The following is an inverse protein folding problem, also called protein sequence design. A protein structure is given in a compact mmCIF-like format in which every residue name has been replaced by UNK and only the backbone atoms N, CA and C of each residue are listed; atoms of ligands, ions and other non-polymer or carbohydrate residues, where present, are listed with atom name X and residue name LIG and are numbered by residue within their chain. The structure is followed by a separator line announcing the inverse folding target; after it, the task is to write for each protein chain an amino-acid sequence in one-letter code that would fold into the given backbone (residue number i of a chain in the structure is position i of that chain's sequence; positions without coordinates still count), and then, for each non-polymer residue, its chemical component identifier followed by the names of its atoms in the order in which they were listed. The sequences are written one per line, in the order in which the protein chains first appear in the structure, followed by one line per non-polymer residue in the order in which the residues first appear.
data_IF_355883639248
#
_entry.id   IF_355883639248
#
_cell.length_a   1.000
_cell.length_b   1.000
_cell.length_c   1.000
_cell.angle_alpha   90.00
_cell.angle_beta   90.00
_cell.angle_gamma   90.00
#
_symmetry.space_group_name_H-M   'P 1'
#
loop_
_entity.id
_entity.type
_entity.pdbx_description
1 polymer ?
#
# COMPACT_ATOMS: atom_id res chain seq x y z
N UNK A 1 -29.55 -3.07 -8.96
CA UNK A 1 -29.85 -2.12 -9.28
C UNK A 1 -29.84 -1.86 -11.23
N UNK A 2 -30.64 -0.69 -11.46
CA UNK A 2 -30.80 -0.57 -13.12
C UNK A 2 -29.72 0.53 -13.35
N UNK A 3 -29.03 0.35 -14.64
CA UNK A 3 -27.75 1.59 -14.97
C UNK A 3 -27.77 2.54 -14.56
N UNK A 4 -28.89 3.32 -14.95
CA UNK A 4 -29.35 4.96 -15.08
C UNK A 4 -29.12 5.29 -13.71
N UNK A 5 -29.09 4.41 -12.11
CA UNK A 5 -28.50 4.42 -11.08
C UNK A 5 -27.66 4.68 -10.83
N UNK A 6 -26.86 3.43 -11.02
CA UNK A 6 -25.68 3.34 -10.80
C UNK A 6 -24.78 4.47 -11.89
N UNK A 7 -25.20 4.52 -13.29
CA UNK A 7 -24.51 5.95 -13.51
C UNK A 7 -24.75 7.55 -13.14
N UNK A 8 -25.16 7.50 -12.40
CA UNK A 8 -25.59 8.96 -11.97
C UNK A 8 -24.89 8.89 -10.03
N UNK A 9 -24.66 7.54 -9.69
CA UNK A 9 -23.79 7.51 -8.49
C UNK A 9 -22.35 7.43 -8.97
N UNK A 10 -22.43 6.71 -10.34
CA UNK A 10 -20.92 7.13 -10.66
C UNK A 10 -20.01 8.78 -10.70
N UNK A 11 -21.63 9.52 -11.75
CA UNK A 11 -20.84 10.92 -11.56
C UNK A 11 -21.02 11.70 -10.56
N UNK A 12 -21.90 11.19 -9.64
CA UNK A 12 -21.62 11.97 -8.23
C UNK A 12 -20.27 11.52 -7.64
N UNK A 13 -19.92 10.60 -7.61
CA UNK A 13 -18.27 9.42 -7.38
C UNK A 13 -17.32 10.09 -8.02
N UNK A 14 -17.37 10.50 -9.26
CA UNK A 14 -16.53 11.51 -10.36
C UNK A 14 -16.22 13.13 -9.63
N UNK A 15 -17.36 13.76 -9.84
CA UNK A 15 -17.50 15.29 -9.60
C UNK A 15 -17.04 15.37 -7.59
N UNK A 16 -17.69 14.16 -6.93
CA UNK A 16 -16.45 14.54 -5.48
C UNK A 16 -14.50 14.02 -5.41
N UNK A 17 -14.16 13.75 -6.14
CA UNK A 17 -12.71 13.67 -6.58
C UNK A 17 -12.17 14.60 -6.39
N UNK A 18 -11.02 14.63 -5.96
CA UNK A 18 -10.02 16.05 -6.03
C UNK A 18 -9.47 16.74 -7.60
N UNK A 19 -9.52 17.62 -7.85
CA UNK A 19 -9.07 17.80 -9.21
C UNK A 19 -7.90 17.41 -9.84
N UNK A 20 -6.88 16.80 -8.97
CA UNK A 20 -5.82 16.18 -9.06
C UNK A 20 -5.43 14.55 -9.22
N UNK A 21 -6.91 14.51 -8.87
CA UNK A 21 -6.61 12.80 -8.59
C UNK A 21 -6.47 11.96 -10.04
N UNK A 22 -5.34 11.09 -9.67
CA UNK A 22 -5.13 10.61 -10.92
C UNK A 22 -5.64 9.41 -11.02
N UNK A 23 -6.23 8.19 -11.94
CA UNK A 23 -6.70 7.24 -12.21
C UNK A 23 -5.72 6.79 -13.23
N UNK A 24 -6.16 4.92 -13.05
CA UNK A 24 -4.91 4.45 -13.44
C UNK A 24 -6.07 3.49 -14.34
N UNK A 25 -5.46 3.22 -15.75
CA UNK A 25 -5.77 1.65 -16.35
C UNK A 25 -5.56 0.67 -16.32
N UNK A 26 -6.17 -0.38 -15.97
CA UNK A 26 -5.88 -1.75 -15.33
C UNK A 26 -4.97 -2.88 -16.79
N UNK A 27 -5.17 -2.21 -17.39
CA UNK A 27 -4.32 -3.24 -18.40
C UNK A 27 -3.17 -2.79 -18.72
N UNK A 28 -3.22 -1.09 -19.31
CA UNK A 28 -2.03 -0.52 -19.99
C UNK A 28 -1.13 -0.05 -18.57
N UNK A 29 -1.60 0.16 -17.60
CA UNK A 29 -1.13 1.07 -16.74
C UNK A 29 -0.90 2.70 -17.07
N UNK A 30 -1.53 3.34 -17.81
CA UNK A 30 -1.80 4.67 -18.44
C UNK A 30 -2.53 5.13 -17.27
N UNK A 31 -1.44 6.37 -16.93
CA UNK A 31 -2.37 7.32 -15.87
C UNK A 31 -3.30 8.53 -16.68
N UNK A 32 -4.10 8.74 -16.30
CA UNK A 32 -5.08 10.01 -16.28
C UNK A 32 -5.73 10.33 -15.51
N UNK A 33 -6.26 11.81 -15.92
CA UNK A 33 -6.74 12.59 -14.98
C UNK A 33 -8.74 12.44 -15.36
N UNK A 34 -9.63 12.88 -14.43
CA UNK A 34 -11.06 13.12 -14.82
C UNK A 34 -11.08 14.77 -15.40
N UNK A 35 -11.63 14.80 -16.92
CA UNK A 35 -11.22 16.51 -17.07
C UNK A 35 -12.73 16.69 -17.27
N UNK A 36 -13.43 16.29 -18.13
CA UNK A 36 -15.15 17.25 -17.51
C UNK A 36 -16.31 16.15 -18.03
N UNK A 37 -17.12 16.43 -17.02
CA UNK A 37 -18.25 15.60 -16.63
C UNK A 37 -19.28 16.03 -17.49
N UNK A 38 -20.12 15.01 -17.77
CA UNK A 38 -21.45 14.89 -18.33
C UNK A 38 -22.26 13.89 -18.25
N UNK A 39 -23.45 14.25 -18.50
CA UNK A 39 -24.53 13.35 -18.35
C UNK A 39 -24.40 12.03 -19.64
N UNK A 40 -23.96 12.37 -20.51
CA UNK A 40 -23.86 11.22 -21.73
C UNK A 40 -22.18 10.86 -21.84
N UNK A 41 -21.05 11.72 -21.44
CA UNK A 41 -20.25 11.36 -21.41
C UNK A 41 -19.26 11.62 -20.30
N UNK A 42 -17.74 11.06 -20.20
CA UNK A 42 -16.87 11.78 -19.24
C UNK A 42 -15.71 11.85 -20.46
N UNK A 43 -14.98 13.10 -20.12
CA UNK A 43 -13.98 13.38 -21.01
C UNK A 43 -12.51 12.98 -19.91
N UNK A 44 -11.85 12.26 -20.22
CA UNK A 44 -10.69 12.12 -19.46
C UNK A 44 -8.99 12.60 -20.66
N UNK A 45 -7.97 12.73 -19.96
CA UNK A 45 -6.93 13.78 -19.96
C UNK A 45 -5.89 12.68 -19.70
N UNK A 46 -4.68 12.47 -20.38
CA UNK A 46 -4.22 11.14 -20.54
C UNK A 46 -2.78 11.92 -19.72
N UNK A 47 -1.97 11.47 -18.96
CA UNK A 47 -1.15 12.81 -18.15
C UNK A 47 0.01 12.52 -18.86
N UNK A 48 0.60 11.76 -19.71
CA UNK A 48 1.89 11.86 -19.99
C UNK A 48 1.77 12.02 -21.43
N UNK A 49 0.57 12.28 -22.68
CA UNK A 49 0.37 12.49 -23.59
C UNK A 49 -0.46 13.97 -23.97
N UNK A 50 -1.35 14.57 -22.82
CA UNK A 50 -2.54 15.43 -23.09
C UNK A 50 -3.23 14.91 -23.77
N UNK A 51 -3.54 13.50 -24.69
CA UNK A 51 -4.37 13.33 -25.39
C UNK A 51 -6.29 13.39 -24.29
N UNK A 52 -7.08 13.97 -24.87
CA UNK A 52 -8.40 14.06 -24.67
C UNK A 52 -8.98 13.20 -25.25
N UNK A 53 -9.67 12.18 -24.31
CA UNK A 53 -10.30 10.92 -24.85
C UNK A 53 -11.63 10.68 -24.05
N UNK A 54 -13.07 10.78 -25.19
CA UNK A 54 -14.21 11.21 -24.79
C UNK A 54 -15.20 9.74 -24.68
N UNK A 55 -14.99 9.42 -23.22
CA UNK A 55 -15.71 8.40 -22.67
C UNK A 55 -17.69 8.18 -22.81
N UNK A 56 -17.82 7.16 -23.92
CA UNK A 56 -18.95 7.18 -24.05
C UNK A 56 -19.91 6.58 -22.89
N UNK A 57 -21.60 7.22 -22.51
CA UNK A 57 -21.97 6.40 -21.64
C UNK A 57 -22.57 4.93 -21.88
N UNK A 58 -22.84 5.04 -23.25
CA UNK A 58 -23.56 3.91 -23.73
C UNK A 58 -22.36 2.73 -24.00
N UNK A 59 -21.59 2.99 -24.01
CA UNK A 59 -20.31 2.04 -23.56
C UNK A 59 -19.73 1.75 -22.08
N UNK A 60 -20.31 2.57 -21.14
CA UNK A 60 -20.52 2.26 -19.33
C UNK A 60 -21.44 0.62 -19.27
N UNK A 61 -22.99 1.27 -20.14
CA UNK A 61 -23.73 0.78 -20.14
C UNK A 61 -23.55 -0.68 -20.44
N UNK A 62 -23.29 -0.98 -21.69
CA UNK A 62 -22.44 -2.09 -21.88
C UNK A 62 -21.84 -3.01 -21.63
N UNK A 63 -20.70 -1.88 -21.37
CA UNK A 63 -20.07 -3.06 -20.13
C UNK A 63 -21.11 -3.59 -18.45
N UNK A 64 -21.47 -2.25 -17.77
CA UNK A 64 -22.54 -2.63 -17.15
C UNK A 64 -23.42 -4.03 -16.90
N UNK A 65 -23.96 -4.19 -18.54
CA UNK A 65 -25.07 -5.37 -18.58
C UNK A 65 -23.85 -6.97 -19.09
N UNK A 66 -22.63 -6.51 -19.64
CA UNK A 66 -22.06 -7.41 -19.66
C UNK A 66 -21.46 -8.05 -18.26
N UNK A 67 -21.17 -7.23 -17.22
CA UNK A 67 -20.73 -7.78 -15.88
C UNK A 67 -22.19 -8.72 -15.45
N UNK A 68 -23.25 -8.09 -15.45
CA UNK A 68 -24.74 -8.60 -14.65
C UNK A 68 -24.75 -10.00 -15.51
N UNK A 69 -24.62 -9.87 -17.08
CA UNK A 69 -24.99 -10.83 -17.55
C UNK A 69 -23.95 -12.70 -17.24
N UNK A 70 -22.65 -12.05 -16.23
CA UNK A 70 -21.64 -12.90 -16.14
C UNK A 70 -21.74 -13.08 -14.64
N UNK A 71 -22.72 -13.34 -14.17
CA UNK A 71 -22.73 -13.46 -12.76
C UNK A 71 -21.50 -12.14 -11.98
N UNK A 72 -21.86 -11.01 -12.19
CA UNK A 72 -21.31 -10.30 -11.71
C UNK A 72 -19.60 -10.06 -11.82
N UNK A 73 -19.28 -10.29 -12.93
CA UNK A 73 -18.17 -10.48 -13.00
C UNK A 73 -17.36 -10.09 -14.76
N UNK A 74 -16.90 -9.70 -15.41
CA UNK A 74 -16.29 -9.50 -16.71
C UNK A 74 -14.61 -9.24 -16.71
N UNK A 75 -14.07 -10.04 -17.64
CA UNK A 75 -12.51 -10.93 -17.72
C UNK A 75 -11.98 -9.36 -18.76
N UNK A 76 -11.22 -8.46 -18.32
CA UNK A 76 -10.63 -7.41 -18.61
C UNK A 76 -9.64 -7.46 -20.15
N UNK A 77 -9.53 -8.72 -20.08
CA UNK A 77 -8.67 -9.37 -21.68
C UNK A 77 -9.67 -9.17 -22.90
N UNK A 78 -10.56 -8.98 -22.71
CA UNK A 78 -11.63 -9.06 -23.53
C UNK A 78 -12.28 -7.74 -23.79
N UNK A 79 -11.78 -6.50 -23.51
CA UNK A 79 -11.65 -5.30 -23.99
C UNK A 79 -11.44 -4.94 -24.97
N UNK A 80 -12.03 -4.20 -25.67
CA UNK A 80 -11.49 -3.64 -26.92
C UNK A 80 -10.33 -2.91 -26.73
N UNK A 81 -9.32 -2.66 -28.20
CA UNK A 81 -7.73 -1.75 -27.82
C UNK A 81 -8.20 -0.65 -26.98
N UNK A 82 -9.26 0.01 -27.26
CA UNK A 82 -9.49 1.30 -26.15
C UNK A 82 -10.62 1.71 -25.53
N UNK A 83 -10.91 0.15 -24.95
CA UNK A 83 -11.62 0.08 -24.04
C UNK A 83 -11.13 0.05 -22.59
N UNK A 84 -9.67 0.37 -22.15
CA UNK A 84 -9.18 0.07 -21.04
C UNK A 84 -9.25 0.96 -20.17
N UNK A 85 -9.62 2.38 -20.65
CA UNK A 85 -10.66 3.13 -19.28
C UNK A 85 -11.49 3.37 -18.88
N UNK A 86 -12.30 2.44 -19.10
CA UNK A 86 -14.21 2.27 -18.67
C UNK A 86 -14.03 1.50 -17.83
N UNK A 87 -13.23 0.45 -17.10
CA UNK A 87 -13.36 -0.10 -16.09
C UNK A 87 -12.40 1.09 -15.23
N UNK A 88 -11.54 1.43 -15.10
CA UNK A 88 -11.15 2.74 -14.28
C UNK A 88 -11.48 3.33 -13.89
N UNK A 89 -12.78 4.11 -14.69
CA UNK A 89 -13.80 4.96 -14.51
C UNK A 89 -14.67 4.11 -13.65
N UNK A 90 -14.98 3.18 -14.39
CA UNK A 90 -16.28 2.31 -13.35
C UNK A 90 -15.86 1.93 -11.95
N UNK A 91 -14.68 1.07 -12.02
CA UNK A 91 -14.47 1.43 -10.32
C UNK A 91 -14.19 2.14 -9.73
N UNK A 92 -14.35 3.49 -9.99
CA UNK A 92 -14.59 4.60 -8.77
C UNK A 92 -15.93 4.86 -8.01
N UNK A 93 -16.87 3.82 -9.19
CA UNK A 93 -18.31 3.46 -8.34
C UNK A 93 -18.34 2.61 -7.62
N UNK A 94 -19.24 2.59 -6.34
CA UNK A 94 -18.46 1.34 -4.85
C UNK A 94 -19.51 -0.06 -4.82
N UNK A 95 -19.42 0.30 -5.95
CA UNK A 95 -20.04 -1.60 -6.36
C UNK A 95 -19.39 -2.12 -7.03
N UNK A 96 -17.95 -1.88 -7.70
CA UNK A 96 -17.19 -2.16 -8.87
C UNK A 96 -16.19 -2.20 -8.42
N UNK A 97 -15.22 -3.28 -8.35
CA UNK A 97 -13.38 -3.59 -7.99
C UNK A 97 -13.14 -4.06 -8.82
N UNK A 98 -12.15 -4.04 -9.39
CA UNK A 98 -10.69 -4.30 -10.27
C UNK A 98 -10.22 -5.19 -9.51
N UNK A 99 -10.11 -6.49 -9.80
CA UNK A 99 -9.29 -7.90 -9.57
C UNK A 99 -7.71 -7.82 -10.47
N UNK A 100 -6.98 -7.40 -10.51
CA UNK A 100 -6.18 -7.62 -11.57
C UNK A 100 -5.03 -8.68 -11.74
N UNK A 101 -5.03 -9.27 -10.54
CA UNK A 101 -4.80 -10.67 -10.90
C UNK A 101 -5.31 -11.64 -11.21
N UNK A 102 -6.97 -11.80 -10.79
CA UNK A 102 -7.23 -12.17 -11.55
C UNK A 102 -8.16 -11.54 -13.14
N UNK A 103 -7.40 -10.59 -13.76
CA UNK A 103 -8.05 -9.90 -14.69
C UNK A 103 -9.25 -9.82 -15.30
N UNK A 104 -10.12 -9.55 -14.18
CA UNK A 104 -11.22 -8.88 -13.80
C UNK A 104 -11.99 -7.83 -13.11
N UNK A 105 -12.83 -6.99 -13.58
CA UNK A 105 -13.88 -6.20 -13.18
C UNK A 105 -14.90 -6.91 -12.46
N UNK A 106 -15.27 -6.63 -11.28
CA UNK A 106 -16.32 -7.82 -10.01
C UNK A 106 -17.66 -6.77 -9.51
N UNK A 107 -18.58 -6.56 -9.93
CA UNK A 107 -20.21 -5.87 -9.49
C UNK A 107 -20.18 -7.10 -7.94
N UNK A 108 -20.13 -5.83 -6.88
CA UNK A 108 -20.17 -6.18 -4.79
C UNK A 108 -21.98 -5.81 -5.22
N UNK A 109 -22.27 -6.81 -4.16
CA UNK A 109 -24.04 -6.41 -3.63
C UNK A 109 -24.08 -5.65 -2.53
N UNK A 110 -22.69 -5.31 -1.80
CA UNK A 110 -22.85 -3.79 -1.23
C UNK A 110 -22.17 -2.50 -1.08
N UNK A 111 -22.39 -1.61 -1.45
CA UNK A 111 -21.16 -0.55 -1.55
C UNK A 111 -20.34 -0.87 -0.55
N UNK A 112 -19.04 -1.05 -1.65
CA UNK A 112 -17.38 -0.91 -1.13
C UNK A 112 -17.13 -0.25 -0.67
N UNK A 113 -17.56 0.20 1.12
CA UNK A 113 -16.19 0.90 2.51
C UNK A 113 -16.13 -0.70 2.34
N UNK A 114 -15.09 -0.84 1.31
CA UNK A 114 -14.13 -1.83 1.78
C UNK A 114 -14.10 -3.24 2.69
N UNK A 115 -14.76 -4.04 2.18
CA UNK A 115 -14.65 -5.57 3.07
C UNK A 115 -15.15 -5.40 4.35
N UNK A 116 -16.38 -4.88 4.54
CA UNK A 116 -17.17 -5.27 5.91
C UNK A 116 -16.99 -7.11 5.75
N UNK A 117 -16.10 -7.44 6.43
CA UNK A 117 -16.53 -8.99 6.47
C UNK A 117 -16.94 -9.54 7.45
N UNK A 118 -18.07 -10.80 6.26
CA UNK A 118 -18.81 -11.37 7.62
C UNK A 118 -18.45 -11.71 9.17
N UNK A 119 -18.37 -10.99 9.95
CA UNK A 119 -18.07 -11.52 11.33
C UNK A 119 -18.52 -12.93 11.23
N UNK A 120 -19.73 -13.20 10.41
CA UNK A 120 -20.17 -14.75 10.68
C UNK A 120 -19.74 -15.82 10.06
N UNK A 121 -18.65 -15.71 9.18
CA UNK A 121 -17.61 -16.47 8.64
C UNK A 121 -16.92 -17.17 9.68
N UNK A 122 -17.88 -18.30 10.38
CA UNK A 122 -17.03 -19.02 11.50
C UNK A 122 -15.72 -19.60 10.36
N UNK A 123 -14.47 -19.61 10.36
CA UNK A 123 -13.60 -20.42 9.39
C UNK A 123 -13.68 -21.42 9.87
N UNK A 124 -14.47 -22.50 9.35
CA UNK A 124 -14.31 -24.03 9.03
C UNK A 124 -12.87 -24.11 9.33
N UNK A 125 -12.78 -25.08 10.73
CA UNK A 125 -11.65 -25.49 11.05
C UNK A 125 -9.97 -25.53 9.88
N UNK A 126 -9.52 -24.54 9.79
CA UNK A 126 -8.27 -24.10 8.57
C UNK A 126 -7.30 -24.60 9.65
N UNK A 127 -7.02 -26.33 9.31
CA UNK A 127 -5.32 -26.37 9.90
C UNK A 127 -4.19 -25.25 9.63
N UNK A 128 -4.54 -24.19 10.87
CA UNK A 128 -3.24 -23.73 10.60
C UNK A 128 -1.89 -23.71 10.21
N UNK A 129 -1.42 -23.66 9.49
CA UNK A 129 0.22 -24.03 8.54
C UNK A 129 1.11 -23.17 8.81
N UNK A 130 1.73 -23.64 9.71
CA UNK A 130 3.23 -22.30 9.74
C UNK A 130 3.72 -22.08 8.55
N UNK A 131 4.16 -20.48 8.00
CA UNK A 131 4.81 -20.63 6.94
C UNK A 131 6.01 -20.26 7.07
N UNK A 132 6.54 -20.10 6.01
CA UNK A 132 8.07 -20.66 5.92
C UNK A 132 8.51 -19.00 5.41
N UNK A 133 8.36 -18.00 6.40
CA UNK A 133 9.01 -16.59 6.45
C UNK A 133 9.65 -16.34 7.86
N UNK A 134 10.38 -15.46 7.79
CA UNK A 134 11.78 -15.37 8.63
C UNK A 134 10.99 -14.15 10.04
N UNK A 135 9.96 -13.43 9.37
CA UNK A 135 9.55 -12.51 10.09
C UNK A 135 8.43 -13.49 10.88
N UNK A 136 7.65 -14.66 10.84
CA UNK A 136 6.81 -15.52 11.40
C UNK A 136 8.10 -16.40 12.70
N UNK A 137 9.29 -16.78 12.31
CA UNK A 137 9.95 -17.28 13.46
C UNK A 137 10.36 -16.04 14.55
N UNK A 138 10.84 -15.46 14.04
CA UNK A 138 11.76 -14.22 14.69
C UNK A 138 10.22 -13.58 15.79
N UNK A 139 9.45 -13.17 15.13
CA UNK A 139 8.15 -12.43 16.24
C UNK A 139 7.81 -13.79 17.17
N UNK A 140 7.69 -14.89 16.92
CA UNK A 140 7.89 -16.07 18.17
C UNK A 140 9.21 -16.18 18.94
N UNK A 141 9.85 -16.20 18.94
CA UNK A 141 11.28 -15.95 19.64
C UNK A 141 11.08 -14.57 20.34
N UNK A 142 10.26 -13.22 20.03
CA UNK A 142 10.23 -12.11 20.16
C UNK A 142 9.03 -12.07 21.17
N UNK A 143 8.20 -12.79 21.30
CA UNK A 143 6.98 -12.74 21.92
C UNK A 143 7.22 -13.71 22.99
N UNK A 144 7.72 -15.07 22.83
CA UNK A 144 8.48 -15.86 24.22
C UNK A 144 9.61 -14.64 24.93
N UNK A 145 10.29 -14.18 24.07
CA UNK A 145 11.34 -13.32 24.50
C UNK A 145 10.63 -12.12 25.52
N UNK A 146 9.59 -11.53 25.20
CA UNK A 146 8.53 -10.40 25.82
C UNK A 146 7.76 -11.17 27.35
N UNK A 147 7.41 -12.32 26.62
CA UNK A 147 7.20 -13.27 28.56
C UNK A 147 7.87 -13.56 29.25
N UNK A 148 9.10 -13.43 28.72
CA UNK A 148 9.90 -14.24 30.20
C UNK A 148 10.74 -12.82 31.17
N UNK A 149 10.77 -11.50 29.82
CA UNK A 149 11.35 -10.52 30.69
C UNK A 149 10.12 -9.39 31.08
N UNK A 150 10.04 -8.96 32.47
CA UNK A 150 9.67 -7.61 32.32
C UNK A 150 9.87 -6.46 31.43
N UNK A 151 10.12 -5.89 30.43
CA UNK A 151 10.20 -5.22 29.39
C UNK A 151 9.80 -3.59 29.86
N UNK A 152 8.76 -2.95 30.68
CA UNK A 152 8.41 -2.24 30.49
C UNK A 152 9.21 -1.48 31.76
N UNK A 153 10.57 -2.03 32.12
CA UNK A 153 11.77 -1.32 32.98
C UNK A 153 12.75 -1.81 32.66
N UNK A 154 13.29 -1.40 30.98
CA UNK A 154 14.52 -2.19 30.35
C UNK A 154 15.63 -1.64 31.24
N UNK A 155 16.10 -0.59 32.19
CA UNK A 155 16.85 -0.06 32.75
C UNK A 155 17.06 -1.12 33.82
N UNK A 156 16.20 -2.12 34.34
CA UNK A 156 16.27 -2.88 35.55
C UNK A 156 16.91 -4.19 35.17
N UNK A 157 17.04 -4.31 33.51
CA UNK A 157 17.40 -6.15 32.61
C UNK A 157 19.01 -5.44 32.54
N UNK A 158 19.53 -6.67 32.43
CA UNK A 158 20.97 -6.76 32.64
C UNK A 158 21.70 -6.72 30.96
N UNK A 159 22.44 -6.53 30.77
CA UNK A 159 23.06 -6.02 29.32
C UNK A 159 22.85 -6.92 28.45
N UNK A 160 22.76 -8.10 29.03
CA UNK A 160 22.97 -9.45 27.68
C UNK A 160 21.67 -9.57 27.33
N UNK A 161 20.82 -9.50 28.29
CA UNK A 161 19.10 -9.45 27.97
C UNK A 161 18.83 -8.14 27.01
N UNK A 162 19.05 -7.13 27.70
CA UNK A 162 19.19 -5.58 26.61
C UNK A 162 19.96 -5.63 25.13
N UNK A 163 21.06 -7.25 24.73
CA UNK A 163 21.31 -7.47 23.98
C UNK A 163 20.50 -8.29 22.92
N UNK A 164 20.04 -9.21 23.95
CA UNK A 164 18.98 -9.77 22.87
C UNK A 164 17.99 -9.64 22.47
N UNK A 165 17.11 -8.52 23.30
CA UNK A 165 15.82 -8.23 23.24
C UNK A 165 16.14 -6.82 21.81
N UNK A 166 17.67 -5.85 21.94
CA UNK A 166 17.70 -5.66 20.52
C UNK A 166 17.80 -5.92 19.28
N UNK A 167 18.64 -7.56 19.39
CA UNK A 167 18.62 -7.90 18.32
C UNK A 167 17.08 -9.04 17.86
N UNK A 168 16.79 -8.99 18.20
CA UNK A 168 14.99 -9.82 18.22
C UNK A 168 14.41 -8.53 17.85
N UNK A 169 13.94 -7.41 18.12
CA UNK A 169 13.64 -6.64 17.49
C UNK A 169 14.07 -5.53 16.48
N UNK A 170 15.44 -5.61 16.39
CA UNK A 170 15.82 -5.32 14.98
C UNK A 170 15.55 -6.39 13.76
N UNK A 171 15.94 -7.95 14.20
CA UNK A 171 15.12 -8.87 13.42
C UNK A 171 13.96 -9.02 12.20
N UNK A 172 12.72 -8.47 13.54
CA UNK A 172 11.70 -8.47 13.55
C UNK A 172 11.14 -7.24 12.61
N UNK A 173 11.74 -6.44 12.81
CA UNK A 173 11.48 -4.85 12.11
C UNK A 173 11.64 -5.13 11.05
N UNK A 174 13.09 -5.61 10.30
CA UNK A 174 13.44 -5.74 9.08
C UNK A 174 12.87 -6.62 8.71
N UNK A 175 12.63 -7.88 9.30
CA UNK A 175 11.85 -8.99 8.08
C UNK A 175 10.46 -8.44 8.13
N UNK A 176 10.30 -7.58 9.04
CA UNK A 176 8.05 -7.33 8.94
C UNK A 176 8.55 -5.68 8.13
N UNK A 177 9.60 -5.10 7.43
CA UNK A 177 9.87 -4.12 6.55
C UNK A 177 10.01 -4.95 5.51
N UNK A 178 10.84 -6.45 5.21
CA UNK A 178 10.72 -6.83 3.79
C UNK A 178 9.58 -7.21 3.44
N UNK A 179 8.47 -8.05 4.53
CA UNK A 179 7.58 -8.34 3.71
C UNK A 179 6.20 -6.78 3.72
N UNK A 180 5.98 -6.35 4.30
CA UNK A 180 5.75 -5.05 4.62
C UNK A 180 6.02 -4.22 2.90
N UNK A 181 7.12 -4.36 2.43
CA UNK A 181 7.49 -3.87 0.72
C UNK A 181 7.06 -4.50 -0.05
N UNK A 182 6.64 -6.45 0.02
CA UNK A 182 7.08 -7.04 -0.86
C UNK A 182 4.94 -6.94 -1.05
N UNK A 183 4.14 -6.50 -0.05
CA UNK A 183 2.88 -6.70 0.35
C UNK A 183 2.44 -5.15 -1.20
N UNK A 184 3.51 -3.95 -0.68
CA UNK A 184 3.58 -3.30 -0.89
C UNK A 184 3.51 -3.12 -2.13
N UNK A 185 4.31 -3.43 -3.23
CA UNK A 185 4.45 -3.39 -4.55
C UNK A 185 3.12 -4.22 -4.88
N UNK A 186 2.72 -5.43 -4.68
CA UNK A 186 1.25 -6.03 -5.10
C UNK A 186 0.19 -4.99 -5.17
N UNK A 187 0.32 -4.33 -3.48
CA UNK A 187 -0.55 -3.44 -4.12
C UNK A 187 -0.90 -2.30 -4.25
N UNK A 188 0.55 -1.49 -5.24
CA UNK A 188 0.64 -0.71 -6.24
C UNK A 188 -0.14 -1.42 -7.50
N UNK A 189 0.48 -2.11 -7.67
CA UNK A 189 -0.27 -2.62 -9.23
C UNK A 189 -2.18 -2.88 -8.34
N UNK A 190 -2.44 -3.26 -8.06
CA UNK A 190 -3.87 -3.31 -7.55
C UNK A 190 -5.12 -1.78 -7.17
N UNK A 191 -4.00 -0.88 -6.56
CA UNK A 191 -4.28 0.45 -6.77
C UNK A 191 -4.70 1.40 -7.68
N UNK A 192 -5.71 1.39 -8.36
CA UNK A 192 -5.56 2.21 -9.59
C UNK A 192 -6.13 3.36 -9.77
N UNK A 193 -6.76 3.93 -8.13
CA UNK A 193 -6.53 5.34 -8.23
C UNK A 193 -6.50 6.16 -6.52
N UNK A 194 -6.51 7.50 -6.49
CA UNK A 194 -5.90 7.67 -4.86
C UNK A 194 -6.79 7.40 -3.95
N UNK A 195 -8.22 7.47 -4.04
CA UNK A 195 -9.06 6.50 -3.05
C UNK A 195 -8.34 5.63 -2.23
N UNK A 196 -8.71 5.69 -0.51
CA UNK A 196 -8.26 4.28 0.32
C UNK A 196 -9.28 3.47 -0.07
N UNK A 197 -8.22 2.27 0.20
CA UNK A 197 -8.96 0.45 -0.25
C UNK A 197 -8.95 0.38 1.45
N UNK A 198 -9.67 -0.41 2.17
CA UNK A 198 -9.75 -0.94 3.36
C UNK A 198 -10.26 -2.14 3.29
N UNK A 199 -9.11 -3.38 4.53
CA UNK A 199 -9.03 -3.87 4.96
C UNK A 199 -10.06 -4.22 6.49
N UNK A 200 -9.89 -5.28 7.11
CA UNK A 200 -10.68 -5.54 8.21
C UNK A 200 -9.46 -4.61 9.21
N UNK A 201 -8.45 -4.46 9.09
CA UNK A 201 -7.59 -4.02 10.09
C UNK A 201 -7.27 -2.57 10.10
N UNK A 202 -7.73 -2.15 8.79
CA UNK A 202 -7.87 -0.34 8.40
C UNK A 202 -7.40 -0.49 6.74
N UNK A 203 -7.00 0.85 6.49
CA UNK A 203 -7.04 1.15 5.28
C UNK A 203 -5.76 1.71 4.09
N UNK A 204 -5.12 1.69 3.10
CA UNK A 204 -4.39 2.18 2.53
C UNK A 204 -4.80 2.61 0.93
N UNK A 205 -4.01 3.74 0.62
CA UNK A 205 -4.31 4.26 -0.38
C UNK A 205 -2.67 4.58 -1.51
N UNK A 206 -2.95 4.67 -2.40
CA UNK A 206 -1.67 4.91 -3.48
C UNK A 206 -1.65 6.46 -3.34
N UNK A 207 -0.49 6.96 -3.28
CA UNK A 207 0.40 7.93 -3.61
C UNK A 207 1.79 8.52 -4.30
N UNK A 208 1.62 9.36 -4.74
CA UNK A 208 3.01 9.93 -5.62
C UNK A 208 3.79 11.13 -4.93
N UNK A 209 4.73 10.50 -4.64
CA UNK A 209 6.06 11.38 -3.92
C UNK A 209 6.55 12.07 -5.59
N UNK A 210 6.89 13.34 -5.52
CA UNK A 210 7.78 14.08 -6.40
C UNK A 210 8.67 14.73 -6.23
N UNK A 211 9.99 13.99 -6.80
CA UNK A 211 11.16 14.59 -6.54
C UNK A 211 11.65 15.24 -7.43
N UNK A 212 12.14 16.82 -6.95
CA UNK A 212 12.73 17.41 -7.91
C UNK A 212 14.55 17.86 -7.73
N UNK A 213 15.14 17.35 -8.78
CA UNK A 213 16.82 18.08 -8.62
C UNK A 213 16.97 18.87 -9.81
N UNK A 214 17.83 20.10 -9.70
CA UNK A 214 18.09 20.83 -10.89
C UNK A 214 19.31 19.70 -11.78
N UNK A 215 18.82 20.14 -13.09
CA UNK A 215 19.61 19.71 -13.97
C UNK A 215 21.30 19.71 -14.14
N UNK A 216 21.81 19.67 -14.36
CA UNK A 216 23.41 20.14 -14.89
C UNK A 216 23.85 21.72 -14.69
N UNK A 217 24.25 22.18 -13.95
CA UNK A 217 24.26 23.72 -13.53
C UNK A 217 24.64 24.26 -15.38
N UNK A 218 25.34 23.61 -16.04
CA UNK A 218 25.48 24.19 -17.18
C UNK A 218 24.56 24.61 -18.08
N UNK A 219 23.46 23.38 -17.87
CA UNK A 219 22.17 23.11 -18.72
C UNK A 219 21.41 24.02 -18.08
N UNK A 220 21.44 24.12 -17.36
CA UNK A 220 20.34 25.20 -16.24
C UNK A 220 20.42 26.65 -17.08
N UNK A 221 21.74 27.54 -16.69
CA UNK A 221 22.65 28.60 -16.77
C UNK A 221 21.93 28.79 -18.27
N UNK A 222 22.20 27.44 -19.24
CA UNK A 222 22.05 27.53 -21.14
C UNK A 222 20.89 28.11 -21.20
N UNK A 223 19.61 27.17 -20.37
CA UNK A 223 18.33 27.10 -20.69
C UNK A 223 17.68 28.48 -20.04
N UNK A 224 18.21 29.19 -18.89
CA UNK A 224 18.22 30.34 -18.43
C UNK A 224 18.18 31.23 -19.48
N UNK A 225 19.44 31.58 -19.86
CA UNK A 225 19.98 32.40 -21.06
C UNK A 225 19.01 32.53 -22.14
N UNK A 226 18.63 31.45 -22.83
CA UNK A 226 18.08 31.67 -23.90
C UNK A 226 16.34 32.02 -23.89
N UNK A 227 15.83 31.62 -22.74
CA UNK A 227 14.79 32.59 -22.04
C UNK A 227 14.94 34.02 -21.67
N UNK A 228 16.51 34.62 -21.78
CA UNK A 228 17.01 36.21 -21.42
C UNK A 228 17.05 36.56 -20.19
N UNK A 229 17.59 35.36 -19.43
CA UNK A 229 18.15 35.58 -18.08
C UNK A 229 20.06 35.46 -18.30
N UNK A 230 20.45 36.74 -18.01
CA UNK A 230 21.83 36.77 -17.99
C UNK A 230 22.21 36.04 -17.28
N UNK A 231 23.37 35.01 -17.57
CA UNK A 231 24.11 34.40 -16.91
C UNK A 231 24.94 35.16 -15.60
N UNK A 232 24.91 36.48 -15.92
CA UNK A 232 25.67 37.52 -14.97
C UNK A 232 25.04 37.66 -13.71
N UNK A 233 23.36 37.36 -14.09
CA UNK A 233 22.73 37.60 -12.57
C UNK A 233 22.73 36.23 -11.90
N UNK A 234 23.32 35.26 -12.25
CA UNK A 234 23.04 33.93 -11.50
C UNK A 234 24.82 33.48 -11.20
N UNK A 235 25.36 33.97 -10.37
CA UNK A 235 26.54 33.84 -9.45
C UNK A 235 26.25 32.64 -8.85
N UNK A 236 25.49 31.37 -8.99
CA UNK A 236 25.28 30.10 -8.44
C UNK A 236 23.74 29.56 -9.08
N UNK A 237 24.02 28.37 -9.55
CA UNK A 237 22.47 27.50 -9.64
C UNK A 237 22.13 27.46 -8.31
N UNK A 238 20.87 27.95 -7.55
CA UNK A 238 20.41 27.50 -6.58
C UNK A 238 18.80 27.40 -6.96
N UNK A 239 18.67 26.38 -6.35
CA UNK A 239 17.26 25.87 -6.50
C UNK A 239 16.21 27.56 -6.17
N UNK A 240 16.17 28.22 -5.11
CA UNK A 240 15.44 29.66 -5.02
C UNK A 240 15.56 30.55 -5.85
N UNK A 241 16.39 30.14 -7.17
CA UNK A 241 16.75 31.50 -7.91
C UNK A 241 16.63 31.63 -8.86
N UNK A 242 16.62 29.49 -9.61
CA UNK A 242 16.20 28.92 -10.66
C UNK A 242 14.05 29.28 -10.47
N UNK A 243 13.73 28.80 -9.52
CA UNK A 243 12.46 29.16 -9.00
C UNK A 243 11.71 30.62 -9.35
N UNK A 244 12.62 31.11 -9.00
CA UNK A 244 12.28 32.97 -9.15
C UNK A 244 12.50 33.04 -10.51
N UNK A 245 13.36 32.36 -11.37
CA UNK A 245 13.41 32.58 -12.66
C UNK A 245 12.47 32.36 -13.32
N UNK A 246 11.98 30.73 -12.86
CA UNK A 246 10.46 30.29 -13.61
C UNK A 246 9.17 31.38 -14.03
N UNK A 247 9.49 32.00 -12.38
CA UNK A 247 8.25 32.59 -12.19
C UNK A 247 7.93 33.90 -13.62
N UNK A 248 8.78 33.79 -14.21
CA UNK A 248 9.20 35.25 -14.82
C UNK A 248 9.96 35.11 -16.48
N UNK A 249 9.28 33.11 -16.28
CA UNK A 249 9.84 33.10 -17.75
C UNK A 249 8.91 32.17 -17.95
N UNK A 250 8.62 32.01 -19.39
CA UNK A 250 7.78 30.67 -20.21
C UNK A 250 8.62 29.54 -20.54
N UNK A 251 9.66 29.62 -19.46
CA UNK A 251 10.09 28.17 -19.65
C UNK A 251 9.35 27.47 -18.13
N UNK A 252 9.25 26.07 -18.56
CA UNK A 252 8.58 24.97 -17.71
C UNK A 252 9.96 24.55 -16.48
N UNK A 253 9.48 23.97 -15.50
CA UNK A 253 9.85 23.33 -14.55
C UNK A 253 10.73 22.29 -15.04
N UNK A 254 10.32 21.77 -16.31
CA UNK A 254 10.95 20.55 -16.97
C UNK A 254 12.39 21.05 -17.37
N UNK A 255 12.23 22.43 -17.67
CA UNK A 255 12.87 22.64 -18.56
C UNK A 255 14.76 22.79 -17.78
N UNK A 256 14.72 23.05 -16.01
CA UNK A 256 15.58 22.97 -15.64
C UNK A 256 15.28 22.44 -14.37
N UNK A 257 14.66 21.77 -14.14
CA UNK A 257 14.44 20.24 -13.34
C UNK A 257 14.32 18.87 -13.75
N UNK A 258 15.37 17.88 -13.15
CA UNK A 258 14.80 16.51 -13.37
C UNK A 258 13.76 16.31 -11.85
N UNK A 259 12.79 15.55 -12.54
CA UNK A 259 11.70 14.88 -11.70
C UNK A 259 11.22 14.00 -11.85
N UNK A 260 11.60 13.37 -10.66
CA UNK A 260 11.28 12.20 -10.43
C UNK A 260 10.17 11.75 -9.86
N UNK A 261 9.26 10.92 -9.74
CA UNK A 261 7.86 10.46 -9.49
C UNK A 261 8.06 9.43 -8.89
N UNK A 262 7.93 8.81 -7.53
CA UNK A 262 7.72 7.46 -7.22
C UNK A 262 6.48 7.33 -5.99
N UNK A 263 5.61 6.34 -6.78
CA UNK A 263 4.34 5.90 -6.04
C UNK A 263 4.74 4.59 -4.98
N UNK A 264 4.08 4.97 -4.10
CA UNK A 264 4.42 3.97 -2.49
C UNK A 264 2.85 3.93 -2.12
N UNK A 265 2.58 2.96 -1.66
CA UNK A 265 1.45 2.97 -0.70
C UNK A 265 1.26 3.35 0.43
N UNK A 266 0.54 4.01 1.14
CA UNK A 266 0.39 5.49 2.03
C UNK A 266 -0.89 4.24 3.10
N UNK A 267 -0.07 4.06 4.30
CA UNK A 267 -1.36 3.24 5.37
C UNK A 267 -2.62 5.01 5.22
N UNK A 268 -3.43 4.58 5.50
CA UNK A 268 -4.62 6.08 5.46
C UNK A 268 -4.99 5.50 6.79
N UNK A 269 -5.75 4.97 7.54
CA UNK A 269 -6.51 4.75 8.63
C UNK A 269 -6.27 3.27 9.16
N UNK A 270 -6.47 3.33 10.40
CA UNK A 270 -6.14 1.80 11.23
C UNK A 270 -7.73 1.66 12.08
N UNK A 271 -7.74 0.09 11.85
CA UNK A 271 -9.28 -0.19 13.28
C UNK A 271 -8.51 -0.63 14.32
N UNK A 272 -8.20 -0.45 15.33
CA UNK A 272 -7.74 -0.32 16.38
C UNK A 272 -8.70 -1.75 17.42
N UNK A 273 -9.97 -0.98 17.53
CA UNK A 273 -11.22 -1.79 17.88
C UNK A 273 -11.24 -3.53 17.30
N UNK A 274 -11.10 -3.45 16.15
CA UNK A 274 -11.18 -4.30 15.14
C UNK A 274 -10.04 -5.36 15.84
N UNK A 275 -8.94 -4.78 16.17
CA UNK A 275 -7.94 -5.31 16.60
C UNK A 275 -7.79 -5.90 17.83
N UNK A 276 -8.41 -5.60 18.65
CA UNK A 276 -8.03 -5.66 20.08
C UNK A 276 -9.61 -7.23 20.32
N UNK A 277 -10.30 -6.43 19.51
CA UNK A 277 -11.67 -7.12 19.64
C UNK A 277 -10.70 -8.95 19.03
N UNK A 278 -10.29 -9.02 18.10
CA UNK A 278 -9.48 -10.07 16.95
C UNK A 278 -8.71 -10.99 18.37
N UNK A 279 -7.58 -9.73 18.82
CA UNK A 279 -6.59 -10.42 19.60
C UNK A 279 -7.49 -11.04 20.96
N UNK A 280 -8.22 -10.18 21.83
CA UNK A 280 -8.92 -10.91 22.60
C UNK A 280 -9.52 -12.67 22.64
N UNK A 281 -10.19 -12.45 21.35
CA UNK A 281 -11.01 -13.98 21.18
C UNK A 281 -9.75 -15.07 20.73
N UNK A 282 -8.16 -14.52 20.44
CA UNK A 282 -7.50 -15.49 20.38
C UNK A 282 -7.06 -15.77 21.39
N UNK A 283 -6.61 -15.58 22.04
CA UNK A 283 -6.78 -15.33 23.60
C UNK A 283 -7.27 -16.01 24.32
N UNK A 284 -8.38 -16.01 24.19
CA UNK A 284 -10.06 -16.81 24.71
C UNK A 284 -9.68 -18.39 24.02
N UNK A 285 -9.45 -18.15 22.83
CA UNK A 285 -8.89 -19.33 22.31
C UNK A 285 -7.48 -19.99 22.67
N UNK A 286 -6.64 -19.52 23.15
CA UNK A 286 -5.48 -20.20 23.83
C UNK A 286 -6.22 -20.71 24.85
N UNK A 287 -6.41 -19.89 26.10
CA UNK A 287 -6.63 -20.01 27.27
C UNK A 287 -7.33 -21.35 27.25
N UNK A 288 -8.41 -21.83 26.38
CA UNK A 288 -9.24 -22.54 26.20
C UNK A 288 -8.61 -23.70 26.28
N UNK A 289 -7.04 -23.97 25.33
CA UNK A 289 -6.72 -25.22 25.18
C UNK A 289 -5.70 -25.27 26.21
N UNK A 290 -5.29 -24.39 27.45
CA UNK A 290 -3.96 -25.33 28.16
C UNK A 290 -4.61 -25.30 29.85
N UNK A 291 -5.46 -26.62 29.62
CA UNK A 291 -5.59 -27.79 30.51
C UNK A 291 -4.49 -28.16 31.09
N UNK A 292 -5.14 -29.24 32.36
CA UNK A 292 -4.14 -29.90 32.98
C UNK A 292 -2.37 -30.27 32.46
N UNK A 293 -2.52 -30.59 31.26
CA UNK A 293 -1.24 -31.06 30.71
C UNK A 293 -0.60 -30.11 30.26
N UNK A 294 -0.97 -28.86 29.91
CA UNK A 294 -0.42 -27.75 29.16
C UNK A 294 1.29 -27.48 29.97
N UNK A 295 0.60 -27.04 31.89
CA UNK A 295 1.78 -26.93 32.90
C UNK A 295 2.85 -27.82 33.23
N UNK A 296 2.95 -29.45 32.82
CA UNK A 296 3.74 -30.36 32.78
C UNK A 296 4.43 -30.43 31.24
N UNK A 297 3.84 -29.97 30.08
CA UNK A 297 4.87 -29.28 29.00
C UNK A 297 5.48 -28.16 29.48
N UNK A 298 5.35 -26.96 30.60
CA UNK A 298 5.46 -25.47 30.63
C UNK A 298 7.18 -26.09 31.39
N UNK A 299 7.06 -26.94 32.49
CA UNK A 299 8.02 -27.40 33.19
C UNK A 299 9.07 -28.28 32.34
N UNK A 300 8.64 -28.90 31.35
CA UNK A 300 9.91 -29.74 30.39
C UNK A 300 10.50 -28.89 29.71
N UNK A 301 9.66 -27.70 29.06
CA UNK A 301 9.82 -26.99 28.32
C UNK A 301 11.68 -25.87 28.95
N UNK A 302 10.67 -25.18 30.11
CA UNK A 302 11.83 -24.63 31.10
C UNK A 302 12.91 -25.26 31.37
N UNK A 303 12.79 -26.84 31.68
CA UNK A 303 13.92 -27.53 31.76
C UNK A 303 14.93 -27.61 30.67
N UNK A 304 14.20 -27.72 29.70
CA UNK A 304 15.01 -27.57 28.00
C UNK A 304 16.20 -26.48 27.74
N UNK A 305 15.23 -25.24 27.93
CA UNK A 305 15.62 -23.92 28.05
C UNK A 305 16.88 -23.61 28.48
N UNK A 306 16.68 -23.90 30.05
CA UNK A 306 17.73 -23.66 30.90
C UNK A 306 19.09 -24.34 30.15
N UNK A 307 18.64 -25.51 30.12
CA UNK A 307 19.88 -26.16 29.22
C UNK A 307 20.51 -25.36 28.08
N UNK A 308 19.81 -25.42 27.39
CA UNK A 308 20.24 -25.00 26.15
C UNK A 308 21.06 -23.75 26.46
N UNK A 309 20.64 -22.13 26.83
CA UNK A 309 21.54 -21.63 27.69
C UNK A 309 22.38 -22.00 28.18
N UNK A 310 23.07 -22.84 29.10
CA UNK A 310 23.98 -23.40 29.87
C UNK A 310 24.87 -24.00 28.81
N UNK A 311 24.43 -23.84 27.47
CA UNK A 311 25.17 -24.94 26.36
C UNK A 311 25.53 -23.94 25.41
N UNK A 312 24.61 -22.91 24.85
CA UNK A 312 24.94 -21.80 23.88
C UNK A 312 25.34 -20.09 24.77
N UNK A 313 25.23 -20.15 26.57
CA UNK A 313 25.83 -18.54 26.65
C UNK A 313 27.63 -19.61 26.32
N UNK A 314 28.42 -18.46 25.56
CA UNK A 314 29.38 -18.53 25.20
C UNK A 314 30.74 -18.57 26.34
N UNK A 315 31.32 -19.60 26.65
CA UNK A 315 32.50 -19.74 26.84
C UNK A 315 33.65 -18.53 26.54
N UNK A 316 33.98 -17.47 27.18
CA UNK A 316 35.16 -16.94 26.61
C UNK A 316 36.51 -17.34 26.91
N UNK A 317 36.85 -17.92 25.52
CA UNK A 317 38.17 -18.37 25.63
C UNK A 317 39.34 -17.03 25.33
N UNK A 318 40.05 -16.82 26.44
CA UNK A 318 41.38 -16.22 26.20
C UNK A 318 41.68 -16.04 27.55
N UNK A 319 42.86 -17.05 28.09
CA UNK A 319 44.15 -17.33 28.47
C UNK A 319 44.66 -18.54 28.44
N UNK A 320 45.05 -18.43 26.91
CA UNK A 320 46.09 -19.30 27.14
C UNK A 320 47.37 -18.45 26.27
N UNK A 321 48.46 -18.16 27.02
CA UNK A 321 49.61 -17.26 27.14
C UNK A 321 50.49 -16.07 27.77
N UNK A 322 50.70 -17.04 28.65
CA UNK A 322 52.27 -16.88 29.26
C UNK A 322 52.61 -18.04 30.29
#
# INVERSE_FOLDING_TARGET
MPFTVSWHTLLEELEALPNDSEVITPLSHKRFQIGDIQEHRVIIEFAESNEKQPLQREQFETLFQRIKGSDGRFNLDRLPPDGDPYPAVLSLHPRFEINEDAGVIIETDEPTTSSQVDADSTPASNDRTEPDLDVYADTLLLVDALERYDVTAPEELETETLVNLYTLLSDVQRNANDLRQTVADVLLGRLHHDRPVSGPYGSVQRTTRRNRSLKDDDEVLETLEDAGINRERVMGVDRSKVDDALEVTELSESDVYEVDESEYVRKADVDEEVKETRLQGLKDQLAATEGDGAEELREEIEDLEDRIDELTSFRTGTEVGD
#
